data_IF_562383994240
#
_entry.id   IF_562383994240
#
_cell.length_a   1.000
_cell.length_b   1.000
_cell.length_c   1.000
_cell.angle_alpha   90.00
_cell.angle_beta   90.00
_cell.angle_gamma   90.00
#
_symmetry.space_group_name_H-M   'P 1'
#
loop_
_entity.id
_entity.type
_entity.pdbx_description
1 polymer ?
#
# COMPACT_ATOMS: atom_id res chain seq x y z
N UNK A 1 -76.31 5.47 -10.92
CA UNK A 1 -76.02 4.63 -9.82
C UNK A 1 -75.22 4.57 -9.16
N UNK A 2 -75.60 4.35 -7.94
CA UNK A 2 -74.81 4.61 -6.06
C UNK A 2 -73.53 3.92 -6.16
N UNK A 3 -73.66 2.73 -7.23
CA UNK A 3 -72.26 2.34 -6.89
C UNK A 3 -71.20 3.06 -8.12
N UNK A 4 -71.23 4.27 -8.91
CA UNK A 4 -70.12 4.51 -9.12
C UNK A 4 -69.87 5.37 -8.56
N UNK A 5 -70.73 6.33 -7.31
CA UNK A 5 -70.22 7.37 -6.41
C UNK A 5 -69.70 6.67 -5.57
N UNK A 6 -69.78 5.22 -5.03
CA UNK A 6 -69.33 4.50 -3.97
C UNK A 6 -67.75 4.28 -4.48
N UNK A 7 -67.17 3.95 -6.02
CA UNK A 7 -66.24 4.10 -6.77
C UNK A 7 -65.57 4.91 -6.66
N UNK A 8 -65.89 5.72 -7.16
CA UNK A 8 -65.23 7.30 -6.84
C UNK A 8 -64.71 7.73 -5.54
N UNK A 9 -65.11 7.22 -4.30
CA UNK A 9 -64.69 7.74 -2.84
C UNK A 9 -63.66 6.73 -2.54
N UNK A 10 -63.36 5.56 -3.24
CA UNK A 10 -62.09 4.67 -3.47
C UNK A 10 -60.86 4.67 -3.80
N UNK A 11 -60.42 5.95 -4.81
CA UNK A 11 -59.65 5.90 -5.88
C UNK A 11 -59.41 4.98 -6.66
N UNK A 12 -60.29 4.16 -7.01
CA UNK A 12 -59.94 2.91 -7.86
C UNK A 12 -60.15 2.75 -9.13
N UNK A 13 -60.55 4.52 -9.96
CA UNK A 13 -60.80 4.58 -11.23
C UNK A 13 -60.01 5.72 -11.56
N UNK A 14 -59.41 6.21 -12.46
CA UNK A 14 -58.88 7.30 -12.78
C UNK A 14 -59.37 7.57 -14.73
N UNK A 15 -59.96 8.36 -14.80
CA UNK A 15 -60.00 8.53 -16.69
C UNK A 15 -58.44 8.37 -17.57
N UNK A 16 -58.71 7.75 -18.80
CA UNK A 16 -57.51 7.81 -19.36
C UNK A 16 -56.92 9.01 -19.49
N UNK A 17 -57.22 10.14 -19.71
CA UNK A 17 -56.51 11.19 -20.00
C UNK A 17 -56.21 11.73 -18.42
N UNK A 18 -56.40 11.20 -17.02
CA UNK A 18 -56.35 11.80 -15.88
C UNK A 18 -54.60 10.80 -15.33
N UNK A 19 -54.78 9.37 -16.25
CA UNK A 19 -54.32 8.42 -15.62
C UNK A 19 -52.70 8.85 -16.28
N UNK A 20 -53.27 9.03 -17.55
CA UNK A 20 -51.74 9.79 -18.44
C UNK A 20 -51.01 10.99 -17.76
N UNK A 21 -52.13 11.61 -17.38
CA UNK A 21 -51.54 12.99 -16.70
C UNK A 21 -50.67 12.81 -15.45
N UNK A 22 -51.29 11.73 -14.61
CA UNK A 22 -50.65 11.49 -13.59
C UNK A 22 -49.72 10.56 -13.78
N UNK A 23 -49.09 9.59 -14.63
CA UNK A 23 -48.34 8.65 -15.41
C UNK A 23 -47.46 9.13 -15.47
N UNK A 24 -47.41 10.50 -16.40
CA UNK A 24 -46.28 11.24 -16.81
C UNK A 24 -45.71 12.61 -16.24
N UNK A 25 -46.61 12.67 -14.79
CA UNK A 25 -46.21 13.31 -13.86
C UNK A 25 -45.11 12.87 -12.78
N UNK A 26 -45.85 11.08 -13.02
CA UNK A 26 -44.09 10.52 -11.81
C UNK A 26 -43.49 9.90 -12.79
N UNK A 27 -43.58 10.17 -13.94
CA UNK A 27 -42.14 9.89 -14.55
C UNK A 27 -42.19 8.65 -15.84
N UNK A 28 -43.36 8.50 -15.98
CA UNK A 28 -43.56 7.27 -16.79
C UNK A 28 -43.95 7.78 -18.35
N UNK A 29 -43.06 7.62 -19.32
CA UNK A 29 -42.74 7.85 -20.69
C UNK A 29 -43.78 6.41 -21.24
N UNK A 30 -44.72 7.19 -21.81
CA UNK A 30 -45.88 6.32 -22.94
C UNK A 30 -45.39 6.12 -23.93
N UNK A 31 -44.61 6.75 -24.61
CA UNK A 31 -43.73 5.62 -25.44
C UNK A 31 -43.39 4.87 -25.55
N UNK A 32 -42.20 4.83 -24.53
CA UNK A 32 -41.77 3.14 -24.30
C UNK A 32 -42.16 2.49 -23.93
N UNK A 33 -43.23 2.71 -22.80
CA UNK A 33 -44.12 2.08 -21.65
C UNK A 33 -43.39 1.65 -20.46
N UNK A 34 -42.12 2.71 -20.04
CA UNK A 34 -41.45 2.65 -18.98
C UNK A 34 -40.90 3.90 -18.05
N UNK A 35 -40.40 3.48 -16.58
CA UNK A 35 -40.70 4.81 -16.13
C UNK A 35 -38.78 5.41 -16.32
N UNK A 36 -39.24 6.87 -16.73
CA UNK A 36 -38.29 7.27 -17.08
C UNK A 36 -37.94 8.28 -15.92
N UNK A 37 -36.66 7.93 -15.54
CA UNK A 37 -35.81 8.03 -14.21
C UNK A 37 -34.99 9.82 -14.45
N UNK A 38 -35.60 10.71 -14.25
CA UNK A 38 -34.67 12.00 -14.28
C UNK A 38 -33.52 12.48 -13.38
N UNK A 39 -32.27 12.44 -13.30
CA UNK A 39 -31.27 12.90 -12.49
C UNK A 39 -31.67 14.73 -12.53
N UNK A 40 -32.42 14.69 -11.09
CA UNK A 40 -32.38 16.25 -11.11
C UNK A 40 -31.03 17.26 -10.83
N UNK A 41 -30.17 16.31 -11.41
CA UNK A 41 -28.80 17.64 -10.93
C UNK A 41 -28.20 17.96 -12.42
N UNK A 42 -28.75 17.41 -13.37
CA UNK A 42 -28.30 17.72 -14.92
C UNK A 42 -29.43 17.74 -15.64
N UNK A 43 -30.17 16.66 -15.07
CA UNK A 43 -31.88 16.68 -15.97
C UNK A 43 -31.80 15.33 -17.24
N UNK A 44 -30.45 14.52 -17.10
CA UNK A 44 -30.32 13.00 -17.81
C UNK A 44 -31.37 12.89 -17.31
N UNK A 45 -32.45 11.88 -18.27
CA UNK A 45 -33.45 10.74 -18.72
C UNK A 45 -32.47 9.50 -18.69
N UNK A 46 -32.98 8.48 -17.49
CA UNK A 46 -32.83 7.09 -17.77
C UNK A 46 -34.04 6.34 -17.76
N UNK A 47 -33.74 4.83 -18.29
CA UNK A 47 -35.22 3.93 -18.90
C UNK A 47 -35.24 2.89 -17.63
N UNK A 48 -33.53 2.75 -17.26
CA UNK A 48 -33.43 1.81 -15.90
C UNK A 48 -33.06 2.56 -14.73
N UNK A 49 -33.62 1.74 -13.63
CA UNK A 49 -33.17 2.47 -11.85
C UNK A 49 -31.97 2.94 -11.88
N UNK A 50 -31.05 1.38 -12.15
CA UNK A 50 -30.31 1.13 -11.44
C UNK A 50 -28.51 1.91 -12.30
N UNK A 51 -28.98 2.04 -13.91
CA UNK A 51 -28.56 3.02 -14.27
C UNK A 51 -28.52 4.53 -13.76
N UNK A 52 -29.54 4.72 -13.73
CA UNK A 52 -30.41 6.16 -13.08
C UNK A 52 -29.82 6.34 -11.58
N UNK A 53 -29.64 5.47 -10.44
CA UNK A 53 -28.86 5.47 -9.34
C UNK A 53 -27.57 5.54 -9.12
N UNK A 54 -26.82 4.98 -10.49
CA UNK A 54 -25.23 4.98 -10.83
C UNK A 54 -25.17 6.06 -11.41
N UNK A 55 -25.98 6.76 -12.17
CA UNK A 55 -25.63 8.25 -12.26
C UNK A 55 -25.49 8.68 -11.40
N UNK A 56 -26.86 9.13 -10.93
CA UNK A 56 -27.17 9.64 -9.68
C UNK A 56 -26.07 9.91 -8.51
N UNK A 57 -25.62 8.90 -8.48
CA UNK A 57 -24.35 8.80 -7.14
C UNK A 57 -23.10 9.84 -8.12
N UNK A 58 -22.85 9.29 -9.50
CA UNK A 58 -21.74 10.07 -10.01
C UNK A 58 -21.97 11.09 -10.51
N UNK A 59 -22.87 11.77 -10.81
CA UNK A 59 -23.45 13.03 -10.80
C UNK A 59 -23.37 14.06 -10.03
N UNK A 60 -23.85 13.58 -8.52
CA UNK A 60 -23.70 14.01 -7.21
C UNK A 60 -22.15 14.28 -7.33
N UNK A 61 -21.65 13.45 -6.95
CA UNK A 61 -19.58 13.37 -6.65
C UNK A 61 -19.30 13.94 -7.94
N UNK A 62 -19.69 14.52 -8.73
CA UNK A 62 -19.33 15.39 -9.66
C UNK A 62 -19.73 17.17 -9.26
N UNK A 63 -20.91 17.40 -8.87
CA UNK A 63 -21.22 18.50 -8.96
C UNK A 63 -21.11 18.97 -7.32
N UNK A 64 -20.58 17.76 -6.49
CA UNK A 64 -19.77 18.32 -4.95
C UNK A 64 -18.22 18.14 -5.49
N UNK A 65 -17.70 17.75 -6.18
CA UNK A 65 -16.24 18.06 -6.88
C UNK A 65 -16.10 19.03 -7.44
N UNK A 66 -17.12 19.65 -7.98
CA UNK A 66 -16.98 20.99 -8.93
C UNK A 66 -16.94 22.41 -7.87
N UNK A 67 -16.93 21.60 -6.30
CA UNK A 67 -17.18 22.99 -5.32
C UNK A 67 -15.91 22.84 -3.94
N UNK A 68 -14.76 21.64 -4.89
CA UNK A 68 -13.60 21.19 -4.11
C UNK A 68 -12.56 21.55 -5.35
N UNK A 69 -11.86 22.53 -4.39
CA UNK A 69 -10.95 22.86 -5.43
C UNK A 69 -9.22 22.56 -4.81
N UNK A 70 -9.30 21.36 -3.68
CA UNK A 70 -8.31 20.52 -2.82
C UNK A 70 -8.13 18.67 -4.22
N UNK A 71 -7.15 18.50 -3.84
CA UNK A 71 -6.36 17.38 -4.96
C UNK A 71 -7.54 16.33 -4.14
N UNK A 72 -7.90 16.15 -2.93
CA UNK A 72 -9.00 15.51 -2.34
C UNK A 72 -9.96 15.04 -2.76
N UNK A 73 -10.77 16.31 -3.31
CA UNK A 73 -12.05 15.87 -4.05
C UNK A 73 -12.96 16.10 -3.40
N UNK A 74 -12.52 16.15 -1.80
CA UNK A 74 -14.17 16.58 -0.88
C UNK A 74 -14.01 14.84 0.07
N UNK A 75 -13.19 14.35 0.16
CA UNK A 75 -13.21 13.06 0.67
C UNK A 75 -13.12 13.15 1.62
N UNK A 76 -12.53 14.26 2.54
CA UNK A 76 -12.36 14.44 4.33
C UNK A 76 -13.80 15.06 4.45
N UNK A 77 -14.62 15.56 3.54
CA UNK A 77 -15.76 15.96 4.01
C UNK A 77 -15.30 17.46 4.59
N UNK A 78 -16.38 18.26 5.00
CA UNK A 78 -15.99 19.66 5.68
C UNK A 78 -15.43 20.21 6.82
N UNK A 79 -15.07 19.23 8.01
CA UNK A 79 -14.53 19.42 8.78
C UNK A 79 -12.89 20.00 8.45
N UNK A 80 -12.52 20.60 8.85
CA UNK A 80 -11.03 21.69 8.52
C UNK A 80 -11.32 22.01 7.14
N UNK A 81 -12.32 22.14 6.51
CA UNK A 81 -11.91 22.97 5.36
C UNK A 81 -12.61 24.83 5.29
N UNK A 82 -12.08 25.28 4.41
CA UNK A 82 -11.96 26.63 4.45
C UNK A 82 -12.46 27.07 2.77
N UNK A 83 -13.30 28.16 2.71
CA UNK A 83 -13.96 28.12 1.45
C UNK A 83 -13.09 29.16 0.40
N UNK A 84 -12.28 29.23 -0.56
CA UNK A 84 -11.74 30.03 -1.07
C UNK A 84 -12.74 31.66 -1.96
N UNK A 85 -11.78 32.22 -1.32
CA UNK A 85 -13.01 33.99 -1.51
C UNK A 85 -12.82 34.19 -2.81
N UNK A 86 -12.12 33.74 -3.64
CA UNK A 86 -11.76 34.20 -5.43
C UNK A 86 -13.05 33.41 -5.86
N UNK A 87 -13.35 32.15 -5.88
CA UNK A 87 -13.93 31.18 -7.02
C UNK A 87 -14.76 30.19 -5.91
N UNK A 88 -15.37 30.32 -4.74
CA UNK A 88 -15.91 29.57 -3.96
C UNK A 88 -16.16 28.91 -3.57
N UNK A 89 -14.51 27.97 -3.84
CA UNK A 89 -14.82 26.68 -3.75
C UNK A 89 -13.84 26.02 -2.50
N UNK A 90 -14.36 24.89 -2.19
CA UNK A 90 -13.98 24.65 -0.89
C UNK A 90 -12.28 23.81 -0.79
N UNK A 91 -11.67 24.21 0.06
CA UNK A 91 -10.52 23.70 0.06
C UNK A 91 -10.00 23.04 1.91
N UNK A 92 -9.38 21.83 1.75
CA UNK A 92 -8.23 21.25 3.12
C UNK A 92 -7.27 22.66 2.97
N UNK A 93 -6.72 22.88 4.10
CA UNK A 93 -5.33 23.51 4.07
C UNK A 93 -4.45 22.35 4.10
N UNK A 94 -4.67 21.66 4.59
CA UNK A 94 -3.73 20.54 4.83
C UNK A 94 -3.51 19.98 3.34
N UNK A 95 -4.64 19.37 2.34
CA UNK A 95 -4.23 19.27 1.49
C UNK A 95 -3.73 20.35 0.22
N UNK A 96 -3.96 21.75 0.75
CA UNK A 96 -2.99 22.46 0.35
C UNK A 96 -1.64 22.54 0.07
N UNK A 97 -1.47 22.31 1.22
CA UNK A 97 -0.04 22.40 1.74
C UNK A 97 1.02 20.84 1.47
N UNK A 98 0.19 20.03 1.26
CA UNK A 98 0.60 18.66 1.05
C UNK A 98 0.89 18.79 -0.85
N UNK A 99 0.57 19.88 -1.59
CA UNK A 99 0.90 20.09 -2.95
C UNK A 99 1.44 21.05 -2.94
N UNK A 100 1.81 22.33 -1.85
CA UNK A 100 2.85 22.85 -2.57
C UNK A 100 4.29 22.03 -2.10
N UNK A 101 5.11 22.29 -3.36
CA UNK A 101 6.42 21.69 -2.83
C UNK A 101 6.62 21.99 -1.93
N UNK A 102 7.83 21.60 -0.86
CA UNK A 102 7.95 21.79 0.45
C UNK A 102 8.88 22.91 0.53
N UNK A 103 9.02 23.75 -0.41
CA UNK A 103 10.07 24.21 -0.87
C UNK A 103 9.85 25.93 -1.45
N UNK A 104 8.38 26.23 -1.19
CA UNK A 104 7.73 27.43 -2.53
C UNK A 104 7.24 28.49 -0.49
N UNK A 105 8.08 29.53 -0.66
CA UNK A 105 7.71 30.84 0.22
C UNK A 105 6.49 31.89 -0.08
N UNK A 106 5.63 31.29 0.20
CA UNK A 106 4.45 32.44 -0.24
C UNK A 106 3.66 33.38 1.40
N UNK A 107 3.91 34.68 1.33
CA UNK A 107 3.33 35.74 2.39
C UNK A 107 2.11 34.62 2.89
N UNK A 108 1.84 34.76 4.17
CA UNK A 108 1.48 33.77 5.20
C UNK A 108 -0.29 34.16 5.21
N UNK A 109 -0.31 35.65 5.08
CA UNK A 109 -1.57 36.15 5.21
C UNK A 109 -2.09 36.05 4.37
N UNK A 110 -1.86 36.21 2.79
CA UNK A 110 -2.74 36.33 1.46
C UNK A 110 -2.77 34.53 1.33
N UNK A 111 -1.67 34.04 1.74
CA UNK A 111 -1.98 32.55 1.45
C UNK A 111 -2.49 31.83 2.56
N UNK A 112 -3.75 32.41 2.78
CA UNK A 112 -4.47 31.24 3.67
C UNK A 112 -6.38 31.52 3.45
N UNK A 113 -6.54 32.26 2.64
CA UNK A 113 -7.95 32.46 2.04
C UNK A 113 -8.24 32.14 0.64
N UNK A 114 -7.46 31.48 -0.02
CA UNK A 114 -7.55 31.22 -1.61
C UNK A 114 -6.98 29.97 -2.08
N UNK A 115 -7.38 29.17 -2.56
CA UNK A 115 -7.12 27.77 -3.13
C UNK A 115 -5.85 28.14 -3.94
N UNK A 116 -5.20 26.70 -4.15
CA UNK A 116 -4.14 26.51 -4.73
C UNK A 116 -3.83 27.18 -6.30
N UNK A 117 -4.87 27.00 -7.09
CA UNK A 117 -5.49 27.50 -8.11
C UNK A 117 -5.28 28.93 -8.63
N UNK A 118 -6.30 29.59 -7.66
CA UNK A 118 -6.57 30.99 -7.28
C UNK A 118 -5.15 31.25 -6.95
N UNK A 119 -4.16 31.11 -5.89
CA UNK A 119 -2.85 31.64 -5.67
C UNK A 119 -2.21 31.53 -6.90
N UNK A 120 -1.63 30.56 -7.39
CA UNK A 120 -1.09 30.36 -8.80
C UNK A 120 -1.24 31.33 -9.70
N UNK A 121 -2.47 31.94 -10.17
CA UNK A 121 -3.02 32.63 -10.97
C UNK A 121 -2.68 34.01 -10.38
N UNK A 122 -2.75 33.84 -9.54
CA UNK A 122 -2.27 35.37 -8.56
C UNK A 122 -0.72 35.90 -8.53
N UNK A 123 -0.21 34.56 -8.30
CA UNK A 123 1.38 35.01 -7.88
C UNK A 123 2.46 34.93 -9.71
N UNK A 124 1.29 34.81 -10.96
CA UNK A 124 2.10 34.94 -11.92
C UNK A 124 1.55 36.10 -12.85
N UNK A 125 1.33 37.42 -12.22
CA UNK A 125 1.20 38.90 -12.99
C UNK A 125 2.64 39.26 -12.82
N UNK A 126 2.66 39.96 -13.63
CA UNK A 126 4.51 40.45 -14.71
C UNK A 126 4.48 41.52 -13.34
N UNK A 127 5.93 41.21 -12.64
CA UNK A 127 6.21 42.35 -11.32
C UNK A 127 7.01 43.01 -12.41
N UNK A 128 6.74 44.39 -12.44
CA UNK A 128 7.43 45.92 -12.60
C UNK A 128 8.71 45.63 -12.26
N UNK A 129 9.61 46.26 -13.11
CA UNK A 129 11.03 46.60 -12.80
C UNK A 129 11.07 47.22 -11.97
N UNK A 130 12.25 47.35 -11.03
CA UNK A 130 12.95 48.54 -9.74
C UNK A 130 14.17 47.95 -9.10
N UNK A 131 15.09 48.11 -9.41
CA UNK A 131 16.24 48.16 -7.92
C UNK A 131 16.94 47.58 -7.60
N UNK A 132 17.85 46.61 -8.23
CA UNK A 132 18.90 45.67 -7.87
C UNK A 132 20.37 46.26 -7.73
N UNK A 133 20.75 46.18 -6.82
CA UNK A 133 22.72 46.23 -6.81
C UNK A 133 23.03 46.31 -5.25
N UNK A 134 22.20 46.47 -4.23
CA UNK A 134 23.02 46.04 -2.72
C UNK A 134 22.18 44.56 -2.22
N UNK A 135 21.48 44.09 -2.72
CA UNK A 135 20.60 43.10 -2.18
C UNK A 135 21.17 41.51 -2.48
N UNK A 136 21.95 41.33 -3.39
CA UNK A 136 22.82 40.21 -3.87
C UNK A 136 23.90 39.38 -3.57
N UNK A 137 24.11 40.22 -2.66
CA UNK A 137 25.72 40.18 -2.04
C UNK A 137 24.90 39.06 -0.59
N UNK A 138 23.99 39.82 0.52
CA UNK A 138 23.42 38.86 1.27
C UNK A 138 22.81 37.74 1.08
N UNK A 139 21.97 37.77 0.11
CA UNK A 139 21.34 36.98 -0.58
C UNK A 139 22.15 35.50 -1.31
N UNK A 140 23.64 36.12 -1.75
CA UNK A 140 24.21 34.50 -2.07
C UNK A 140 25.39 34.52 -0.37
N UNK A 141 25.18 34.95 0.40
CA UNK A 141 25.79 34.32 1.94
C UNK A 141 24.66 33.94 2.47
N UNK A 142 23.50 34.70 2.10
CA UNK A 142 22.54 33.30 3.00
C UNK A 142 22.15 32.58 2.52
N UNK A 143 22.67 32.16 0.79
CA UNK A 143 21.98 31.28 0.08
C UNK A 143 22.74 30.15 0.56
N UNK A 144 24.55 30.63 0.87
CA UNK A 144 25.84 29.95 1.27
C UNK A 144 25.64 29.21 2.08
N UNK A 145 25.16 30.02 3.49
CA UNK A 145 24.83 29.94 4.93
C UNK A 145 23.67 28.14 4.58
N UNK A 146 22.69 28.71 4.21
CA UNK A 146 21.86 27.60 3.65
C UNK A 146 22.15 26.56 3.18
N UNK A 147 22.82 26.19 1.93
CA UNK A 147 23.44 25.65 1.12
C UNK A 147 24.42 24.38 2.31
N UNK A 148 25.09 25.16 3.12
CA UNK A 148 25.88 24.77 4.19
C UNK A 148 24.98 23.94 5.22
N UNK A 149 23.60 24.84 5.58
CA UNK A 149 22.84 24.13 6.98
C UNK A 149 22.25 23.11 6.25
N UNK A 150 21.72 23.04 4.89
CA UNK A 150 21.16 21.85 4.32
C UNK A 150 21.48 20.53 4.34
N UNK A 151 23.49 21.09 3.83
CA UNK A 151 24.47 19.77 3.75
C UNK A 151 24.72 19.00 5.39
N UNK A 152 24.43 19.82 6.13
CA UNK A 152 24.64 19.54 7.32
C UNK A 152 23.45 19.22 8.32
N UNK A 153 22.26 19.14 7.50
CA UNK A 153 20.75 18.85 7.88
C UNK A 153 20.50 17.17 7.30
N UNK A 154 21.19 17.03 6.04
CA UNK A 154 21.68 16.00 4.93
C UNK A 154 22.21 15.42 5.60
N UNK A 155 23.40 15.75 5.93
CA UNK A 155 24.46 14.96 7.28
C UNK A 155 23.74 14.46 8.34
N UNK A 156 22.97 15.22 9.07
CA UNK A 156 22.57 15.13 10.47
C UNK A 156 21.21 13.88 9.52
N UNK A 157 20.54 14.05 8.68
CA UNK A 157 19.29 13.22 8.10
C UNK A 157 20.20 11.88 7.76
N UNK A 158 21.12 11.99 7.50
CA UNK A 158 21.91 10.87 6.91
C UNK A 158 22.92 10.37 8.04
N UNK A 159 23.26 10.71 8.68
CA UNK A 159 23.22 10.49 9.91
C UNK A 159 22.93 9.79 11.00
N UNK A 160 21.47 10.09 11.31
CA UNK A 160 20.32 10.09 11.94
C UNK A 160 19.49 8.42 11.39
N UNK A 161 19.99 8.59 10.05
CA UNK A 161 19.13 7.45 9.48
C UNK A 161 20.46 6.33 9.07
N UNK A 162 21.49 6.60 9.16
CA UNK A 162 22.70 6.00 10.13
C UNK A 162 23.15 5.22 11.70
N UNK A 163 22.38 6.27 12.38
CA UNK A 163 22.34 5.80 14.03
C UNK A 163 21.11 4.78 14.58
N UNK A 164 20.24 5.02 13.27
CA UNK A 164 18.76 4.20 13.46
C UNK A 164 19.32 2.70 12.18
N UNK A 165 20.19 3.04 11.57
CA UNK A 165 20.78 1.70 11.26
C UNK A 165 21.82 1.12 11.96
N UNK A 166 22.57 1.61 12.95
CA UNK A 166 23.56 1.51 14.06
C UNK A 166 22.93 1.36 15.48
N UNK A 167 21.50 0.78 15.18
CA UNK A 167 20.22 0.06 15.86
C UNK A 167 20.66 -1.14 15.49
N UNK A 168 21.99 -1.50 15.94
CA UNK A 168 22.97 -2.94 15.89
C UNK A 168 21.81 -4.00 15.66
N UNK A 169 21.97 -3.86 14.19
CA UNK A 169 21.82 -5.82 13.95
C UNK A 169 21.73 -6.91 14.59
N UNK A 170 21.31 -7.16 16.05
CA UNK A 170 21.78 -7.93 16.67
C UNK A 170 20.78 -9.31 16.00
N UNK A 171 21.73 -10.08 15.84
CA UNK A 171 21.41 -11.57 15.52
C UNK A 171 22.04 -11.46 14.07
N UNK A 172 22.81 -11.16 13.67
CA UNK A 172 23.77 -11.66 12.25
C UNK A 172 24.48 -12.30 12.20
N UNK A 173 24.95 -12.98 10.95
CA UNK A 173 25.29 -14.44 11.40
C UNK A 173 27.01 -14.08 11.70
N UNK A 174 27.32 -12.94 11.62
CA UNK A 174 28.90 -12.56 11.97
C UNK A 174 29.03 -12.30 13.35
N UNK A 175 27.85 -11.89 14.42
CA UNK A 175 28.04 -11.91 15.86
C UNK A 175 27.87 -13.01 16.58
N UNK A 176 27.45 -14.31 15.51
CA UNK A 176 27.85 -15.60 15.97
C UNK A 176 25.86 -15.98 16.79
N UNK A 177 25.13 -14.76 17.48
CA UNK A 177 24.32 -15.08 17.93
C UNK A 177 23.18 -16.73 17.27
N UNK A 178 23.03 -16.58 15.70
CA UNK A 178 22.64 -17.18 15.04
C UNK A 178 23.00 -17.36 13.79
N UNK A 179 23.01 -18.63 12.87
CA UNK A 179 23.66 -19.48 12.37
C UNK A 179 22.00 -20.00 11.45
N UNK A 180 22.50 -20.05 9.98
CA UNK A 180 21.16 -20.65 8.87
C UNK A 180 22.25 -22.16 8.54
N UNK A 181 21.45 -23.32 8.95
CA UNK A 181 21.75 -24.22 8.26
C UNK A 181 20.76 -25.42 7.51
N UNK A 182 21.08 -26.74 7.62
CA UNK A 182 19.56 -27.11 6.89
C UNK A 182 18.49 -27.79 7.89
N UNK A 183 16.94 -27.54 7.86
CA UNK A 183 16.07 -27.51 8.43
C UNK A 183 15.57 -28.49 8.84
N UNK A 184 15.24 -28.68 10.18
CA UNK A 184 14.93 -30.34 10.50
C UNK A 184 13.22 -30.28 10.94
N UNK A 185 12.63 -29.61 9.74
CA UNK A 185 11.15 -29.66 9.07
C UNK A 185 10.97 -30.83 8.00
N UNK A 186 12.01 -31.02 7.63
CA UNK A 186 11.78 -32.11 6.17
C UNK A 186 12.72 -31.67 5.43
N UNK A 187 13.17 -32.36 4.27
CA UNK A 187 14.16 -32.06 3.19
C UNK A 187 13.49 -31.26 2.39
N UNK A 188 12.43 -30.99 2.47
CA UNK A 188 11.29 -30.12 1.51
C UNK A 188 11.28 -28.32 2.07
N UNK A 189 11.71 -28.33 3.59
CA UNK A 189 11.93 -27.43 4.11
C UNK A 189 12.83 -26.41 3.68
N UNK A 190 14.09 -27.09 3.37
CA UNK A 190 15.28 -26.50 2.71
C UNK A 190 16.40 -25.92 3.79
N UNK A 191 16.63 -24.46 3.78
CA UNK A 191 17.56 -23.84 4.86
C UNK A 191 16.29 -23.49 6.16
N UNK A 192 17.42 -23.36 7.16
CA UNK A 192 16.55 -22.96 8.58
C UNK A 192 17.25 -22.07 9.50
N UNK A 193 16.85 -21.41 9.99
CA UNK A 193 17.35 -20.47 11.09
C UNK A 193 17.40 -21.14 12.25
N UNK A 194 19.03 -20.99 13.09
CA UNK A 194 18.97 -21.90 14.06
C UNK A 194 19.67 -20.67 15.34
N UNK A 195 19.82 -20.89 16.96
CA UNK A 195 20.14 -20.00 17.25
C UNK A 195 21.72 -20.72 17.89
N UNK A 196 22.38 -19.67 18.06
CA UNK A 196 24.29 -19.73 18.07
C UNK A 196 24.40 -20.08 19.54
N UNK A 197 23.62 -19.32 20.13
CA UNK A 197 23.67 -19.30 21.77
C UNK A 197 22.62 -19.39 21.95
N UNK A 198 22.01 -19.66 23.87
CA UNK A 198 20.68 -19.90 24.27
C UNK A 198 20.31 -18.48 23.91
N UNK A 199 18.76 -18.08 23.75
CA UNK A 199 17.98 -17.06 23.70
C UNK A 199 16.86 -16.66 24.71
N UNK A 200 16.72 -16.25 25.71
CA UNK A 200 15.81 -15.81 26.73
C UNK A 200 14.56 -15.38 25.63
N UNK A 201 13.40 -15.80 26.43
CA UNK A 201 11.80 -15.34 26.29
C UNK A 201 11.59 -13.69 26.02
N UNK A 202 11.26 -13.17 25.09
CA UNK A 202 10.74 -12.14 24.61
C UNK A 202 12.67 -11.36 24.40
N UNK A 203 13.65 -11.66 23.95
CA UNK A 203 14.80 -11.75 23.81
C UNK A 203 14.82 -11.37 22.12
N UNK A 204 14.96 -10.17 21.29
CA UNK A 204 15.59 -10.56 20.25
C UNK A 204 16.49 -11.08 19.39
N UNK A 205 15.67 -12.35 18.32
CA UNK A 205 16.95 -13.10 18.29
C UNK A 205 17.56 -12.59 16.51
N UNK A 206 17.07 -11.86 15.90
CA UNK A 206 17.50 -11.31 14.77
C UNK A 206 16.50 -10.70 13.85
N UNK A 207 16.56 -9.63 13.27
CA UNK A 207 15.71 -8.98 12.70
C UNK A 207 15.56 -8.98 11.15
N UNK A 208 14.35 -8.68 9.99
CA UNK A 208 13.34 -9.42 8.86
C UNK A 208 14.12 -8.07 8.58
N UNK A 209 15.47 -8.52 7.47
CA UNK A 209 16.00 -7.15 6.81
C UNK A 209 16.22 -7.79 5.59
N UNK A 210 15.75 -6.52 4.04
CA UNK A 210 15.60 -6.57 2.97
C UNK A 210 15.35 -5.44 2.08
N UNK A 211 15.42 -5.23 0.95
CA UNK A 211 14.70 -3.77 0.31
C UNK A 211 13.52 -4.17 0.45
N UNK A 212 12.59 -2.70 0.61
CA UNK A 212 11.36 -2.64 0.33
C UNK A 212 10.87 -2.42 -0.65
N UNK A 213 9.71 -3.31 -0.68
CA UNK A 213 8.96 -3.35 -2.18
C UNK A 213 7.86 -2.68 -1.90
N UNK A 214 7.01 -2.72 -2.98
CA UNK A 214 5.17 -2.05 -3.13
C UNK A 214 4.84 -3.14 -3.90
N UNK A 215 3.46 -3.34 -3.11
CA UNK A 215 2.40 -4.50 -4.22
C UNK A 215 2.18 -4.09 -5.07
N UNK A 216 2.39 -2.94 -5.95
CA UNK A 216 2.39 -3.15 -6.96
C UNK A 216 3.13 -3.19 -7.93
N UNK A 217 4.84 -2.72 -7.18
CA UNK A 217 5.96 -3.49 -8.41
C UNK A 217 6.11 -4.64 -8.51
N UNK A 218 4.94 -5.61 -7.45
CA UNK A 218 5.51 -7.31 -7.81
C UNK A 218 4.95 -8.34 -8.75
N UNK A 219 5.97 -8.67 -9.67
CA UNK A 219 5.81 -9.24 -11.02
C UNK A 219 4.79 -10.51 -10.64
N UNK A 220 3.95 -10.83 -11.89
CA UNK A 220 2.64 -11.96 -11.49
C UNK A 220 3.44 -13.04 -10.95
N UNK A 221 4.79 -13.31 -11.42
CA UNK A 221 5.33 -14.56 -11.08
C UNK A 221 6.70 -14.68 -9.97
N UNK A 222 6.30 -13.49 -9.40
CA UNK A 222 7.44 -13.56 -8.14
C UNK A 222 7.22 -14.14 -6.88
N UNK A 223 8.42 -14.81 -6.59
CA UNK A 223 8.43 -15.76 -5.31
C UNK A 223 8.74 -14.91 -3.93
N UNK A 224 7.41 -14.87 -3.51
CA UNK A 224 6.61 -14.66 -2.55
C UNK A 224 7.29 -14.89 -0.64
N UNK A 225 7.63 -15.88 -0.94
CA UNK A 225 8.15 -16.89 -0.07
C UNK A 225 9.13 -16.67 1.00
N UNK A 226 9.53 -15.42 0.65
CA UNK A 226 10.86 -14.46 1.78
C UNK A 226 10.17 -12.86 2.01
N UNK A 227 8.57 -12.90 1.61
CA UNK A 227 8.25 -11.63 1.47
C UNK A 227 7.23 -11.45 2.96
N UNK A 228 8.03 -10.43 3.73
CA UNK A 228 6.84 -10.03 4.98
C UNK A 228 6.00 -8.56 4.54
N UNK A 229 5.02 -8.78 4.69
CA UNK A 229 4.01 -7.48 5.10
C UNK A 229 4.59 -6.79 5.96
N UNK A 230 4.22 -5.55 6.14
CA UNK A 230 4.43 -4.25 7.14
C UNK A 230 3.25 -4.06 7.33
N UNK A 231 2.72 -4.18 8.55
CA UNK A 231 0.98 -3.55 9.22
C UNK A 231 1.25 -1.82 8.98
N UNK A 232 -0.32 -1.61 8.79
CA UNK A 232 -0.29 -0.42 8.69
C UNK A 232 0.55 0.25 7.40
N UNK A 233 1.36 0.24 6.81
CA UNK A 233 2.43 0.96 5.71
C UNK A 233 1.41 1.09 4.62
N UNK A 234 0.21 1.06 4.22
CA UNK A 234 0.53 1.66 2.97
C UNK A 234 0.11 0.74 1.99
N UNK A 235 0.71 -0.92 2.50
CA UNK A 235 1.13 -1.42 1.53
C UNK A 235 2.42 -1.87 1.55
N UNK A 236 3.37 -1.59 1.91
CA UNK A 236 5.07 -1.69 2.46
C UNK A 236 5.48 -3.33 2.26
N UNK A 237 6.14 -3.80 1.77
CA UNK A 237 6.70 -5.12 1.96
C UNK A 237 8.54 -5.28 2.19
N UNK A 238 9.07 -5.93 3.03
CA UNK A 238 10.02 -6.51 3.22
C UNK A 238 10.27 -7.48 2.44
N UNK A 239 11.32 -7.52 1.16
CA UNK A 239 11.78 -8.85 0.67
C UNK A 239 12.97 -9.25 1.11
N UNK A 240 12.89 -10.49 2.29
CA UNK A 240 14.15 -11.01 2.16
C UNK A 240 14.49 -12.17 1.45
N UNK A 241 14.24 -12.54 0.09
CA UNK A 241 14.91 -12.66 -0.98
C UNK A 241 16.49 -12.46 -1.35
N UNK A 242 16.83 -11.57 -1.52
CA UNK A 242 18.36 -11.25 -1.84
C UNK A 242 19.11 -11.71 -0.59
N UNK A 243 18.94 -11.76 0.17
CA UNK A 243 19.69 -12.13 1.37
C UNK A 243 19.62 -13.96 1.27
N UNK A 244 18.76 -14.81 1.09
CA UNK A 244 18.99 -15.83 0.67
C UNK A 244 19.37 -16.16 -0.65
N UNK A 245 19.32 -15.80 -1.74
CA UNK A 245 19.92 -15.75 -3.08
C UNK A 245 21.60 -15.44 -2.70
N UNK A 246 21.52 -14.81 -1.46
CA UNK A 246 23.45 -14.51 -1.65
C UNK A 246 23.95 -15.65 -0.87
N UNK A 247 23.14 -16.18 -0.01
CA UNK A 247 24.12 -17.36 0.83
C UNK A 247 23.58 -18.78 -0.58
N UNK A 248 22.80 -18.75 -1.09
CA UNK A 248 22.73 -20.09 -2.50
C UNK A 248 23.80 -19.33 -3.53
N UNK A 249 24.28 -18.28 -3.74
CA UNK A 249 25.45 -17.80 -4.69
C UNK A 249 26.45 -18.14 -4.01
N UNK A 250 26.89 -18.54 -2.67
CA UNK A 250 28.22 -18.48 -2.17
C UNK A 250 28.37 -20.02 -2.80
N UNK A 251 29.40 -20.33 -3.23
CA UNK A 251 29.98 -21.72 -3.60
C UNK A 251 30.52 -22.12 -2.77
N UNK A 252 31.42 -21.99 -1.91
CA UNK A 252 31.90 -22.39 -0.78
C UNK A 252 31.02 -23.03 0.38
N UNK A 253 29.47 -22.54 0.63
CA UNK A 253 28.43 -23.79 1.07
C UNK A 253 28.54 -25.07 0.78
N UNK A 254 28.14 -25.95 1.88
CA UNK A 254 28.24 -25.32 3.26
C UNK A 254 29.55 -25.49 3.90
N UNK A 255 29.83 -24.63 4.94
CA UNK A 255 31.00 -24.17 5.44
C UNK A 255 30.98 -24.68 7.17
N UNK A 256 31.05 -25.95 7.00
CA UNK A 256 31.26 -26.64 8.53
C UNK A 256 29.85 -26.70 9.04
N UNK A 257 28.57 -27.00 8.03
CA UNK A 257 27.52 -27.62 8.04
C UNK A 257 26.78 -26.43 8.31
N UNK A 258 26.94 -25.05 8.28
CA UNK A 258 26.93 -23.84 8.35
C UNK A 258 26.47 -23.51 6.40
N UNK A 259 25.66 -22.66 6.25
CA UNK A 259 25.29 -21.73 5.05
C UNK A 259 25.90 -20.19 5.66
N UNK A 260 26.56 -19.30 4.26
CA UNK A 260 26.60 -18.05 4.83
C UNK A 260 26.29 -17.65 3.34
N UNK A 261 26.49 -16.06 3.42
CA UNK A 261 26.43 -15.04 2.35
C UNK A 261 27.99 -15.01 2.02
N UNK A 262 28.33 -14.83 1.04
CA UNK A 262 30.19 -14.27 0.48
C UNK A 262 30.31 -13.26 1.53
N UNK A 263 31.47 -13.81 2.64
CA UNK A 263 32.03 -12.26 3.37
C UNK A 263 32.72 -11.19 2.98
N UNK A 264 32.02 -10.27 3.24
CA UNK A 264 31.68 -8.77 2.59
C UNK A 264 30.64 -8.24 2.00
N UNK A 265 29.99 -8.80 1.99
CA UNK A 265 28.82 -8.82 1.16
C UNK A 265 27.89 -7.72 1.92
N UNK A 266 26.72 -7.13 1.20
CA UNK A 266 26.02 -6.41 1.77
C UNK A 266 24.71 -7.03 2.68
N UNK A 267 24.22 -8.36 2.35
CA UNK A 267 24.15 -9.69 3.34
C UNK A 267 24.44 -9.75 4.32
N UNK A 268 25.71 -10.23 3.96
CA UNK A 268 26.70 -10.25 6.02
C UNK A 268 26.00 -9.10 6.97
N UNK A 269 25.95 -8.59 6.89
CA UNK A 269 25.52 -7.07 7.79
C UNK A 269 23.95 -7.44 7.87
N UNK A 270 23.23 -7.92 7.42
CA UNK A 270 21.85 -7.84 7.43
C UNK A 270 21.45 -8.81 8.31
N UNK A 271 20.05 -8.59 8.94
CA UNK A 271 19.26 -9.85 9.98
C UNK A 271 18.57 -10.67 8.81
N UNK A 272 18.57 -11.71 9.65
CA UNK A 272 18.71 -13.27 8.89
C UNK A 272 17.24 -13.59 9.48
N UNK A 273 16.39 -13.50 9.81
CA UNK A 273 15.27 -13.27 9.66
C UNK A 273 14.17 -13.91 9.20
N UNK A 274 14.48 -13.94 7.65
CA UNK A 274 13.78 -14.78 6.42
C UNK A 274 14.37 -15.97 6.15
N UNK A 275 15.37 -16.37 6.95
CA UNK A 275 15.93 -17.80 6.93
C UNK A 275 15.09 -18.71 8.08
N UNK A 276 14.11 -18.41 8.85
CA UNK A 276 13.13 -19.00 9.94
C UNK A 276 12.18 -20.05 9.18
N UNK A 277 11.75 -20.34 9.75
CA UNK A 277 10.72 -21.57 8.60
C UNK A 277 9.17 -21.43 9.75
N UNK A 278 8.26 -21.49 8.68
CA UNK A 278 6.61 -21.80 8.88
C UNK A 278 6.36 -23.40 9.35
N UNK A 279 6.77 -23.88 10.78
CA UNK A 279 6.57 -25.22 10.77
C UNK A 279 4.85 -26.02 10.39
N UNK A 280 4.47 -24.94 10.12
CA UNK A 280 2.20 -24.86 10.23
C UNK A 280 1.85 -25.30 11.17
N UNK A 281 2.44 -25.94 12.51
CA UNK A 281 2.30 -26.40 13.44
C UNK A 281 2.38 -25.46 14.74
N UNK A 282 1.23 -25.07 15.27
CA UNK A 282 1.48 -23.77 15.80
C UNK A 282 2.01 -24.41 17.51
N UNK A 283 1.91 -25.51 17.86
CA UNK A 283 2.72 -26.17 19.04
C UNK A 283 4.26 -25.73 19.06
N UNK A 284 4.62 -25.66 17.59
CA UNK A 284 6.10 -25.38 17.23
C UNK A 284 6.75 -24.28 17.10
N UNK A 285 5.92 -23.48 16.98
CA UNK A 285 6.40 -21.63 17.02
C UNK A 285 7.37 -21.44 18.42
N UNK A 286 8.34 -21.01 18.62
CA UNK A 286 9.47 -20.40 19.22
C UNK A 286 9.52 -18.86 18.97
N UNK A 287 9.09 -18.24 17.92
CA UNK A 287 9.83 -16.99 18.07
C UNK A 287 8.39 -16.24 17.33
N UNK A 288 8.15 -15.02 17.45
CA UNK A 288 7.11 -14.27 16.45
C UNK A 288 7.52 -12.91 15.82
N UNK A 289 7.04 -12.04 14.91
CA UNK A 289 7.76 -10.77 14.62
C UNK A 289 6.61 -10.21 14.92
N UNK A 290 7.67 -8.50 15.70
CA UNK A 290 7.04 -7.49 15.95
C UNK A 290 7.91 -6.50 15.13
N UNK A 291 6.85 -5.42 15.10
CA UNK A 291 7.51 -4.22 14.21
C UNK A 291 7.29 -3.38 14.81
N UNK A 292 9.06 -2.63 15.23
CA UNK A 292 8.80 -1.26 15.65
C UNK A 292 9.66 -0.32 15.18
N UNK A 293 8.99 0.88 15.77
CA UNK A 293 9.18 2.30 14.94
C UNK A 293 10.93 2.48 15.85
N UNK A 294 11.85 3.07 15.24
CA UNK A 294 12.91 3.40 16.34
C UNK A 294 12.62 4.56 17.06
N UNK A 295 12.93 4.26 18.00
CA UNK A 295 12.86 5.46 19.30
C UNK A 295 13.90 6.41 19.56
N UNK A 296 13.50 7.39 19.41
CA UNK A 296 14.75 9.05 19.51
C UNK A 296 13.97 9.96 19.67
N UNK A 297 15.05 11.23 20.06
CA UNK A 297 14.43 12.19 20.68
C UNK A 297 13.67 13.34 20.11
N UNK A 298 13.56 12.93 18.41
CA UNK A 298 13.21 13.49 17.61
C UNK A 298 12.13 12.97 17.08
N UNK A 299 10.82 12.87 17.58
CA UNK A 299 9.48 12.21 17.39
C UNK A 299 8.98 12.46 16.19
N UNK A 300 8.80 13.69 15.53
CA UNK A 300 8.72 13.57 13.98
C UNK A 300 9.83 12.85 12.82
N UNK A 301 10.89 12.27 13.26
CA UNK A 301 11.53 11.50 12.28
C UNK A 301 11.66 10.27 12.96
N UNK A 302 11.28 9.39 14.03
CA UNK A 302 10.74 8.75 14.58
C UNK A 302 9.50 8.34 13.58
N UNK A 303 8.58 9.12 13.24
CA UNK A 303 7.43 9.05 12.45
C UNK A 303 7.63 8.74 11.22
N UNK A 304 8.76 9.19 10.81
CA UNK A 304 9.02 9.06 9.51
C UNK A 304 9.94 7.80 8.66
N UNK A 305 10.49 7.44 9.98
CA UNK A 305 11.34 6.16 9.95
C UNK A 305 10.45 5.07 9.53
N UNK A 306 11.62 4.06 8.85
CA UNK A 306 10.55 3.01 8.45
C UNK A 306 10.75 2.01 9.59
N UNK A 307 9.52 1.12 9.66
CA UNK A 307 9.32 0.38 10.65
C UNK A 307 10.74 -1.01 10.84
N UNK A 308 10.97 -1.50 11.77
CA UNK A 308 11.91 -2.17 11.61
C UNK A 308 10.75 -4.08 11.89
N UNK A 309 10.98 -4.78 11.57
CA UNK A 309 10.42 -6.40 11.60
C UNK A 309 11.81 -6.87 12.74
N UNK A 310 11.01 -7.10 13.65
CA UNK A 310 12.35 -7.99 14.38
C UNK A 310 11.70 -9.53 15.07
N UNK A 311 12.48 -10.40 14.45
CA UNK A 311 11.71 -11.77 15.36
C UNK A 311 12.51 -11.99 16.49
N UNK A 312 11.44 -11.96 17.87
CA UNK A 312 11.71 -12.09 19.05
C UNK A 312 11.35 -13.43 20.02
N UNK A 313 11.74 -14.11 20.34
CA UNK A 313 11.67 -15.49 21.03
C UNK A 313 10.28 -15.08 21.83
N UNK A 314 9.44 -16.47 21.64
CA UNK A 314 8.30 -16.27 22.92
C UNK A 314 8.49 -17.06 23.94
N UNK A 315 9.20 -17.87 23.74
CA UNK A 315 9.89 -18.71 24.72
C UNK A 315 11.44 -18.51 24.81
N UNK A 316 12.18 -19.42 26.23
CA UNK A 316 13.52 -19.49 26.25
C UNK A 316 13.92 -20.55 24.89
N UNK A 317 14.84 -20.03 23.54
CA UNK A 317 15.35 -21.25 22.64
C UNK A 317 17.22 -21.41 23.16
N UNK A 318 17.06 -23.07 23.05
CA UNK A 318 18.41 -23.47 23.45
C UNK A 318 19.14 -23.15 22.56
N UNK A 319 20.16 -23.48 22.74
CA UNK A 319 21.12 -23.31 21.67
C UNK A 319 21.48 -24.69 20.71
N UNK A 320 21.46 -24.23 19.75
CA UNK A 320 21.20 -25.29 18.07
C UNK A 320 19.94 -25.86 17.99
N UNK A 321 18.78 -24.91 18.46
CA UNK A 321 17.35 -24.99 18.63
C UNK A 321 17.08 -24.40 17.81
N UNK A 322 16.41 -24.72 16.07
CA UNK A 322 15.59 -24.04 15.24
C UNK A 322 14.63 -23.05 15.25
N UNK A 323 14.59 -22.41 14.80
CA UNK A 323 13.84 -20.59 15.33
C UNK A 323 12.52 -21.25 14.21
N UNK A 324 11.31 -21.06 14.70
CA UNK A 324 10.38 -21.15 13.99
C UNK A 324 9.47 -19.85 14.03
N UNK A 325 8.60 -19.39 12.96
CA UNK A 325 7.48 -17.94 13.11
C UNK A 325 6.42 -18.57 12.41
N UNK A 326 5.32 -17.86 12.96
CA UNK A 326 4.11 -18.20 12.07
C UNK A 326 4.58 -16.86 10.97
N UNK A 327 4.25 -17.36 9.84
CA UNK A 327 4.17 -16.31 8.54
C UNK A 327 2.98 -15.34 8.29
N UNK A 328 2.14 -15.87 9.50
CA UNK A 328 0.96 -15.59 9.26
C UNK A 328 -0.55 -16.22 8.13
N UNK A 329 -1.50 -16.23 8.49
CA UNK A 329 -2.22 -17.76 7.92
C UNK A 329 -3.13 -16.94 6.38
N UNK A 330 -2.49 -15.89 6.10
CA UNK A 330 -2.75 -14.90 5.01
C UNK A 330 -1.41 -15.00 4.37
N UNK A 331 -0.54 -16.08 3.44
CA UNK A 331 0.19 -15.69 2.87
C UNK A 331 -0.23 -14.85 1.89
N UNK A 332 0.04 -13.94 1.20
CA UNK A 332 -0.76 -12.80 0.79
C UNK A 332 -0.94 -13.49 -0.72
N UNK A 333 -0.32 -14.58 -0.68
CA UNK A 333 -0.10 -15.18 -2.13
C UNK A 333 -0.31 -16.83 -2.23
N UNK A 334 -0.83 -17.60 -0.95
CA UNK A 334 -1.05 -18.74 -0.90
C UNK A 334 -1.75 -19.17 -1.93
N UNK A 335 -3.11 -17.92 -2.27
CA UNK A 335 -4.33 -18.18 -3.30
C UNK A 335 -3.25 -18.31 -4.80
N UNK A 336 -2.56 -17.70 -4.55
CA UNK A 336 -1.53 -17.26 -5.82
C UNK A 336 -0.79 -18.52 -6.19
N UNK A 337 0.28 -19.22 -4.85
CA UNK A 337 0.92 -20.07 -5.11
C UNK A 337 -0.52 -21.72 -5.21
N UNK A 338 -1.39 -21.86 -4.83
CA UNK A 338 -2.97 -22.75 -4.73
C UNK A 338 -2.71 -22.63 -6.55
N UNK A 339 -3.01 -21.59 -6.86
CA UNK A 339 -3.81 -21.41 -8.21
C UNK A 339 -2.63 -21.46 -9.24
N UNK A 340 -1.07 -21.29 -8.71
CA UNK A 340 -0.23 -21.90 -9.98
C UNK A 340 0.04 -23.51 -10.01
N UNK A 341 0.00 -23.98 -8.86
CA UNK A 341 -0.10 -25.64 -9.00
C UNK A 341 -1.45 -25.90 -9.40
N UNK A 342 -2.40 -25.41 -9.37
CA UNK A 342 -3.83 -25.82 -10.37
C UNK A 342 -3.78 -25.76 -11.87
N UNK A 343 -3.05 -24.55 -12.15
CA UNK A 343 -2.53 -24.15 -13.96
C UNK A 343 -1.87 -25.15 -13.70
N UNK A 344 -0.54 -25.84 -13.47
CA UNK A 344 0.61 -26.57 -13.56
C UNK A 344 -0.58 -27.91 -13.74
N UNK A 345 -0.96 -28.61 -13.14
CA UNK A 345 -1.72 -29.76 -12.62
C UNK A 345 -2.78 -29.74 -13.96
N UNK A 346 -3.42 -28.75 -14.14
CA UNK A 346 -4.09 -28.44 -15.44
C UNK A 346 -3.84 -28.75 -17.09
N UNK A 347 -2.32 -27.97 -17.17
CA UNK A 347 -1.23 -28.15 -18.17
C UNK A 347 -0.70 -29.34 -18.13
N UNK A 348 -0.59 -30.21 -17.35
CA UNK A 348 0.11 -32.16 -17.29
C UNK A 348 -1.13 -32.57 -17.53
N UNK A 349 -2.47 -32.33 -17.29
CA UNK A 349 -3.28 -33.27 -17.33
C UNK A 349 -3.96 -32.89 -19.04
N UNK A 350 -3.69 -31.62 -19.85
CA UNK A 350 -4.17 -31.32 -21.24
C UNK A 350 -3.06 -31.99 -21.90
N UNK A 351 -1.42 -32.04 -21.37
CA UNK A 351 -0.81 -32.39 -22.09
C UNK A 351 -0.84 -34.55 -21.86
N UNK A 352 -1.63 -35.00 -21.02
CA UNK A 352 -1.72 -36.16 -21.02
C UNK A 352 -2.93 -36.49 -21.60
N UNK A 353 -4.11 -35.74 -22.34
CA UNK A 353 -5.13 -35.29 -23.06
C UNK A 353 -4.77 -35.94 -24.43
N UNK A 354 -3.56 -34.56 -24.46
CA UNK A 354 -2.94 -34.76 -25.74
C UNK A 354 -2.26 -35.82 -26.44
N UNK A 355 -1.76 -36.43 -25.75
CA UNK A 355 -1.10 -37.86 -25.80
C UNK A 355 -1.70 -39.60 -25.73
N UNK A 356 -3.19 -38.97 -25.83
CA UNK A 356 -4.09 -40.24 -25.65
C UNK A 356 -4.73 -40.39 -27.21
N UNK A 357 -4.50 -39.02 -28.39
CA UNK A 357 -5.09 -39.13 -29.43
C UNK A 357 -4.23 -39.10 -30.31
N UNK A 358 -2.77 -40.60 -30.42
CA UNK A 358 -2.26 -40.32 -31.55
C UNK A 358 -2.24 -42.17 -31.76
N UNK A 359 -3.32 -43.18 -31.81
CA UNK A 359 -3.59 -43.96 -32.32
C UNK A 359 -4.34 -44.17 -33.96
N UNK A 360 -3.22 -43.97 -35.11
CA UNK A 360 -3.23 -43.94 -36.22
C UNK A 360 -4.34 -45.18 -36.45
N UNK A 361 -5.68 -44.80 -37.36
CA UNK A 361 -6.54 -45.38 -37.92
C UNK A 361 -5.62 -45.89 -38.99
N UNK A 362 -5.14 -46.95 -38.99
CA UNK A 362 -5.02 -48.38 -39.89
C UNK A 362 -6.16 -48.55 -40.72
N UNK A 363 -5.83 -48.25 -41.90
CA UNK A 363 -6.87 -48.86 -43.10
C UNK A 363 -7.10 -50.22 -43.41
N UNK A 364 -8.55 -50.77 -42.84
CA UNK A 364 -8.22 -52.19 -43.37
C UNK A 364 -8.58 -52.58 -44.66
N UNK A 365 -7.58 -53.12 -45.23
CA UNK A 365 -7.51 -53.65 -46.82
C UNK A 365 -8.48 -54.94 -47.41
#
# INVERSE_FOLDING_TARGET
TNELKALVKRDAYECEACEEARLLSEGYDLSSGYWAYVCRLCNATFDDEYTARLHGRRCANVQFKRRWSCACSGERGLKGASECRQCSGWYHASCKNAKRAAWEVVDERAASELCLECERAAGSAPAGDSGASSKHNASRLRAAARAKASEDSAQLLSGLICTARDAVHVGTLRDGRVYVARSRLGESAGLGLFAGIAIGRNERITTYAGPTLFREQLPPNYDTSYVLRVPDSGGTLIDGKPYADAIYANKANPLNGRYVPTEGSVAWQQGVASMANDPRDAQKYNARIVFSKPQGSNKALCELAPMIAELIATRHIAKDEEVYFKYGSEKPFEHFRKAQQRRQLEMRQKEKKNNICMRKWIPVS
#
